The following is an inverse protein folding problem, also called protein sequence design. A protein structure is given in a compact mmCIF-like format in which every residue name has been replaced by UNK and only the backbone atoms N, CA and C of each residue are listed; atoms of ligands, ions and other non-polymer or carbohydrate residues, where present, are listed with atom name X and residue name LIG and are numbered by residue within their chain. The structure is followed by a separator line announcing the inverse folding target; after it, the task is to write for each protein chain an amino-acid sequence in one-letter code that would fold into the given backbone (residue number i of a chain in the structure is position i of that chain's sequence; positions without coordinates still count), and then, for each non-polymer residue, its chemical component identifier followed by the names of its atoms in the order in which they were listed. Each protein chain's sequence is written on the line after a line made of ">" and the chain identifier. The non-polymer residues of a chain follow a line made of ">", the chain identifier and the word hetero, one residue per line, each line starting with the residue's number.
data_IF_013806645671
#
_entry.id   IF_013806645671
#
_cell.length_a   1.000
_cell.length_b   1.000
_cell.length_c   1.000
_cell.angle_alpha   90.00
_cell.angle_beta   90.00
_cell.angle_gamma   90.00
#
_symmetry.space_group_name_H-M   'P 1'
#
loop_
_entity.id
_entity.type
_entity.pdbx_description
1 polymer ?
#
# COMPACT_ATOMS: atom_id res chain seq x y z
N UNK A 1 10.81 -1.88 -5.32
CA UNK A 1 10.05 -2.34 -4.51
C UNK A 1 9.75 -2.40 -2.82
N UNK A 2 10.29 -3.34 -2.44
CA UNK A 2 10.35 -3.20 -0.74
C UNK A 2 10.16 -1.55 0.49
N UNK A 3 11.08 -0.65 -0.42
CA UNK A 3 11.18 0.55 0.35
C UNK A 3 10.17 1.47 -0.27
N UNK A 4 9.61 1.24 -1.82
CA UNK A 4 8.30 1.96 -2.04
C UNK A 4 7.49 1.87 -1.31
N UNK A 5 7.14 0.34 -1.01
CA UNK A 5 6.26 -0.44 -0.41
C UNK A 5 6.26 0.44 1.02
N UNK A 6 7.38 0.33 1.82
CA UNK A 6 7.34 0.89 2.47
C UNK A 6 7.28 2.17 2.97
N UNK A 7 7.32 2.87 2.03
CA UNK A 7 6.78 4.25 2.02
C UNK A 7 5.48 4.42 1.95
N UNK A 8 4.99 3.64 0.91
CA UNK A 8 3.75 4.12 0.72
C UNK A 8 2.44 3.93 2.28
N UNK A 9 2.88 2.58 3.00
CA UNK A 9 2.93 2.32 4.19
C UNK A 9 2.80 3.27 5.49
N UNK A 10 3.60 4.18 5.34
CA UNK A 10 3.62 5.48 6.22
C UNK A 10 2.13 5.89 5.73
N UNK A 11 1.35 6.59 5.02
CA UNK A 11 0.69 7.37 4.79
C UNK A 11 -0.78 6.82 5.08
N UNK A 12 -0.22 5.29 4.75
CA UNK A 12 -1.71 4.10 4.91
C UNK A 12 -1.85 4.32 6.47
N UNK A 13 -0.80 4.21 7.34
CA UNK A 13 -1.25 4.32 9.40
C UNK A 13 -1.50 5.96 9.56
N UNK A 14 -0.93 6.86 9.15
CA UNK A 14 -1.51 8.28 9.01
C UNK A 14 -2.97 8.08 8.98
N UNK A 15 -3.77 7.61 7.96
CA UNK A 15 -4.97 7.87 7.53
C UNK A 15 -5.48 7.11 8.37
N UNK A 16 -5.28 5.63 8.69
CA UNK A 16 -5.32 4.44 10.07
C UNK A 16 -5.87 5.54 10.87
N UNK A 17 -4.88 5.89 11.59
CA UNK A 17 -4.73 7.11 12.90
C UNK A 17 -5.85 7.76 13.07
N UNK A 18 -6.07 8.75 11.52
CA UNK A 18 -6.26 9.97 11.71
C UNK A 18 -8.02 9.72 11.72
N UNK A 19 -8.40 8.69 10.78
CA UNK A 19 -9.79 8.41 10.94
C UNK A 19 -10.37 7.60 11.98
N UNK A 20 -9.67 6.76 12.97
CA UNK A 20 -9.75 6.37 14.31
C UNK A 20 -10.05 7.79 15.66
N UNK A 21 -9.48 9.30 14.92
CA UNK A 21 -9.95 9.58 15.50
C UNK A 21 -11.16 11.10 15.35
N UNK A 22 -11.63 10.58 14.20
CA UNK A 22 -12.55 11.17 13.98
C UNK A 22 -13.69 10.58 14.10
N UNK A 23 -13.92 9.21 13.91
CA UNK A 23 -15.03 7.84 14.62
C UNK A 23 -14.23 6.79 14.75
N UNK A 24 -14.09 6.27 15.91
CA UNK A 24 -13.72 4.54 16.05
C UNK A 24 -14.25 3.74 15.37
N UNK A 25 -16.01 4.10 15.05
CA UNK A 25 -16.32 2.47 13.81
C UNK A 25 -15.41 3.03 12.86
N UNK A 26 -15.51 4.08 12.23
CA UNK A 26 -14.91 3.89 11.00
C UNK A 26 -13.54 3.91 10.97
N UNK A 27 -12.39 4.35 12.14
CA UNK A 27 -11.11 3.79 12.08
C UNK A 27 -10.71 2.27 12.22
N UNK A 28 -12.18 1.71 13.22
CA UNK A 28 -11.92 -0.07 12.63
C UNK A 28 -11.81 -0.59 11.39
N UNK A 29 -13.01 0.03 10.77
CA UNK A 29 -13.60 -0.72 9.75
C UNK A 29 -12.43 0.18 8.33
N UNK A 30 -11.56 1.17 8.69
CA UNK A 30 -10.72 1.04 7.43
C UNK A 30 -9.37 0.57 8.11
N UNK A 31 -9.08 0.63 9.52
CA UNK A 31 -8.18 -0.69 9.84
C UNK A 31 -8.15 -2.29 9.13
N UNK A 32 -9.55 -2.74 9.16
CA UNK A 32 -9.72 -3.72 9.01
C UNK A 32 -9.94 -4.34 7.50
N UNK A 33 -10.32 -2.93 6.48
CA UNK A 33 -10.08 -2.95 5.34
C UNK A 33 -8.10 -2.56 4.58
N UNK A 34 -7.68 -1.73 5.26
CA UNK A 34 -5.54 -1.83 5.41
C UNK A 34 -5.68 -3.36 5.35
N UNK A 35 -5.57 -3.96 6.54
CA UNK A 35 -5.70 -5.23 7.02
C UNK A 35 -5.78 -6.20 5.80
N UNK A 36 -6.78 -5.76 5.36
CA UNK A 36 -6.90 -6.65 3.71
C UNK A 36 -6.04 -6.06 2.69
N UNK A 37 -5.98 -5.38 2.68
CA UNK A 37 -4.87 -4.23 1.48
C UNK A 37 -3.52 -5.14 1.65
N UNK A 38 -2.78 -4.85 2.75
CA UNK A 38 -1.66 -5.47 3.04
C UNK A 38 -1.06 -6.73 2.80
N UNK A 39 -2.40 -7.90 2.86
CA UNK A 39 -2.14 -9.16 1.98
C UNK A 39 -1.67 -9.06 0.88
N UNK A 40 -2.06 -8.46 -0.36
CA UNK A 40 -1.42 -9.08 -1.86
C UNK A 40 -0.38 -7.99 -1.54
N UNK A 41 -0.02 -6.81 -0.90
CA UNK A 41 1.12 -6.24 -0.47
C UNK A 41 2.01 -6.91 0.21
N UNK A 42 1.80 -7.70 0.89
CA UNK A 42 2.92 -8.54 1.61
C UNK A 42 3.29 -9.35 0.21
N UNK A 43 2.58 -9.97 -0.29
CA UNK A 43 2.98 -10.86 -1.97
C UNK A 43 3.67 -10.39 -2.21
N UNK A 44 3.08 -9.14 -3.28
CA UNK A 44 4.22 -8.16 -3.77
C UNK A 44 5.52 -7.92 -3.36
N UNK A 45 5.79 -7.96 -2.30
CA UNK A 45 7.19 -7.45 -1.42
C UNK A 45 7.49 -9.18 -1.28
N UNK A 46 7.19 -10.04 -1.15
CA UNK A 46 7.80 -11.30 -0.30
C UNK A 46 7.90 -12.75 -1.68
N UNK A 47 7.19 -12.23 -2.78
CA UNK A 47 7.27 -13.22 -3.84
C UNK A 47 8.89 -13.08 -4.74
N UNK A 48 9.02 -11.73 -5.16
CA UNK A 48 10.20 -11.06 -6.13
C UNK A 48 11.02 -11.65 -4.94
N UNK A 49 11.58 -11.31 -3.69
CA UNK A 49 12.68 -11.27 -2.90
C UNK A 49 12.71 -12.89 -2.36
N UNK A 50 12.35 -13.40 -2.62
CA UNK A 50 12.25 -15.21 -2.22
C UNK A 50 12.69 -15.77 -3.70
N UNK A 51 12.29 -15.16 -4.35
CA UNK A 51 13.05 -15.54 -6.61
C UNK A 51 13.91 -14.82 -6.44
N UNK A 52 14.83 -13.93 -5.56
CA UNK A 52 15.90 -13.27 -5.72
C UNK A 52 16.74 -13.93 -4.73
N UNK A 53 16.41 -14.40 -4.17
CA UNK A 53 17.16 -14.95 -2.75
C UNK A 53 17.03 -16.57 -2.44
N UNK A 54 16.25 -16.66 -3.14
CA UNK A 54 16.26 -18.48 -2.53
C UNK A 54 15.61 -18.78 -1.01
N UNK A 55 15.02 -17.64 -0.22
CA UNK A 55 15.13 -17.40 1.29
C UNK A 55 13.85 -17.13 1.63
N UNK A 56 13.11 -18.21 2.59
CA UNK A 56 11.97 -17.96 2.92
C UNK A 56 12.17 -16.61 4.14
N UNK A 57 12.95 -16.90 5.05
CA UNK A 57 13.20 -15.86 6.08
C UNK A 57 13.11 -14.59 5.93
N UNK A 58 14.14 -14.28 4.59
CA UNK A 58 14.64 -12.76 4.04
C UNK A 58 13.01 -12.07 3.08
N UNK A 59 12.53 -13.12 2.99
CA UNK A 59 10.89 -12.74 2.10
C UNK A 59 10.59 -12.57 3.30
N UNK A 60 10.41 -13.04 4.58
CA UNK A 60 9.04 -12.66 5.75
C UNK A 60 9.78 -11.14 6.00
N UNK A 61 10.88 -11.37 6.52
CA UNK A 61 11.78 -9.98 7.02
C UNK A 61 11.37 -9.10 6.18
N UNK A 62 11.97 -8.70 5.02
CA UNK A 62 11.56 -7.67 4.30
C UNK A 62 9.94 -7.40 4.22
N UNK A 63 9.16 -8.20 3.85
CA UNK A 63 7.49 -7.98 4.15
C UNK A 63 7.15 -7.69 5.60
N UNK A 64 7.61 -7.88 6.40
CA UNK A 64 7.42 -7.21 7.75
C UNK A 64 7.82 -6.47 8.00
N UNK A 65 9.28 -5.64 8.23
CA UNK A 65 9.71 -4.82 8.21
C UNK A 65 8.96 -3.76 7.09
N UNK A 66 8.32 -3.64 6.05
CA UNK A 66 7.84 -3.37 5.27
C UNK A 66 6.00 -2.91 5.72
N UNK A 67 5.20 -3.95 6.58
CA UNK A 67 4.47 -3.85 6.71
C UNK A 67 4.63 -3.04 8.43
N UNK A 68 5.67 -2.84 9.03
CA UNK A 68 5.75 -2.21 10.21
C UNK A 68 5.90 -0.54 9.70
N UNK A 69 6.09 -0.36 9.02
CA UNK A 69 6.01 1.20 8.66
C UNK A 69 4.65 1.89 8.74
N UNK A 70 3.41 0.69 9.11
CA UNK A 70 2.28 1.33 9.13
C UNK A 70 2.04 1.83 10.67
N UNK A 71 2.05 0.76 11.77
CA UNK A 71 1.99 1.59 12.91
C UNK A 71 3.17 2.52 13.10
N UNK A 72 4.39 2.65 12.51
CA UNK A 72 5.30 3.28 13.00
C UNK A 72 4.79 4.91 12.20
N UNK A 73 3.95 4.84 11.35
CA UNK A 73 3.21 6.02 10.39
C UNK A 73 2.25 6.86 11.83
N UNK A 74 1.49 5.63 11.59
CA UNK A 74 0.48 5.90 12.89
C UNK A 74 0.93 6.81 14.21
N UNK A 75 2.23 6.08 14.73
CA UNK A 75 2.42 6.87 16.28
C UNK A 75 3.20 7.91 16.06
N UNK A 76 3.83 8.19 14.83
CA UNK A 76 4.34 9.54 14.25
C UNK A 76 3.58 10.21 14.21
N UNK A 77 2.45 10.17 13.81
CA UNK A 77 1.05 11.27 13.01
C UNK A 77 0.71 11.54 14.85
N UNK A 78 0.10 10.71 15.37
CA UNK A 78 -0.03 10.86 16.89
C UNK A 78 0.75 11.68 17.96
N UNK A 79 2.33 11.58 17.75
CA UNK A 79 2.99 12.04 18.81
C UNK A 79 3.41 13.70 18.13
N UNK A 80 3.79 13.28 16.80
CA UNK A 80 4.17 14.76 16.41
C UNK A 80 3.78 15.56 15.38
N UNK A 81 2.98 14.73 14.37
CA UNK A 81 2.45 14.96 13.31
C UNK A 81 1.20 15.77 13.18
N UNK A 82 0.23 15.54 14.13
CA UNK A 82 -0.98 15.71 14.89
C UNK A 82 -1.44 17.48 14.30
N UNK A 83 -0.42 18.27 15.08
CA UNK A 83 -0.73 19.55 15.47
C UNK A 83 -0.72 20.41 13.93
N UNK A 84 -0.04 19.43 13.04
CA UNK A 84 0.10 20.23 12.05
C UNK A 84 -0.72 19.68 10.69
N UNK A 85 -1.21 18.78 10.86
CA UNK A 85 -2.06 17.89 9.92
C UNK A 85 -3.51 18.53 9.53
N UNK A 86 -3.75 18.59 8.39
CA UNK A 86 -5.23 19.62 8.38
C UNK A 86 -5.04 18.74 6.84
N UNK A 87 -6.61 18.68 6.40
CA UNK A 87 -6.81 18.15 5.41
C UNK A 87 -6.35 18.83 3.62
N UNK A 88 -5.38 19.98 3.93
CA UNK A 88 -4.34 20.23 2.73
C UNK A 88 -3.49 19.67 2.74
N UNK A 89 -2.91 19.21 3.49
CA UNK A 89 -1.61 18.21 4.23
C UNK A 89 -1.87 17.08 4.18
N UNK A 90 -2.68 16.53 4.33
CA UNK A 90 -3.22 15.17 4.07
C UNK A 90 -3.34 15.01 2.90
N UNK A 91 -4.18 15.36 1.67
CA UNK A 91 -4.67 15.72 0.72
C UNK A 91 -3.16 15.83 -0.27
N UNK A 92 -2.17 16.16 -0.22
CA UNK A 92 -1.02 16.26 -0.95
C UNK A 92 -0.29 15.03 -0.79
N UNK A 93 0.01 14.29 0.53
CA UNK A 93 0.72 13.21 1.00
C UNK A 93 -0.31 12.08 0.07
N UNK A 94 -1.77 12.01 0.10
CA UNK A 94 -2.04 10.81 -0.31
C UNK A 94 -2.22 11.05 -2.22
N UNK A 95 -2.34 11.89 -2.48
CA UNK A 95 -1.76 12.34 -3.82
C UNK A 95 -0.46 12.04 -4.22
N UNK A 96 0.77 12.16 -3.36
CA UNK A 96 2.29 11.94 -3.60
C UNK A 96 2.16 10.12 -3.73
N UNK A 97 1.64 9.72 -2.61
CA UNK A 97 1.07 8.45 -2.31
C UNK A 97 0.45 7.55 -3.29
N UNK A 98 -0.04 7.74 -3.97
CA UNK A 98 -1.31 7.14 -5.55
C UNK A 98 -0.28 7.01 -6.16
N UNK A 99 0.72 8.49 -6.50
CA UNK A 99 1.76 8.56 -7.55
C UNK A 99 2.62 7.67 -7.35
N UNK A 100 3.16 7.28 -6.35
CA UNK A 100 3.97 6.60 -5.94
C UNK A 100 3.55 4.76 -6.20
N UNK A 101 2.35 4.50 -5.81
CA UNK A 101 1.84 3.19 -6.36
C UNK A 101 1.67 3.21 -7.33
N UNK A 102 1.11 4.10 -8.45
CA UNK A 102 1.43 3.91 -9.56
C UNK A 102 2.37 3.68 -10.34
N UNK A 103 3.06 4.05 -9.94
CA UNK A 103 4.61 3.99 -10.58
C UNK A 103 5.45 2.66 -10.09
N UNK A 104 4.88 2.26 -8.68
CA UNK A 104 5.27 1.16 -8.47
C UNK A 104 4.52 -0.38 -9.34
N UNK A 105 3.41 0.10 -9.73
CA UNK A 105 2.36 -0.56 -10.17
C UNK A 105 2.81 -1.08 -11.57
N UNK A 106 3.31 0.06 -12.47
CA UNK A 106 3.63 -0.05 -13.62
C UNK A 106 5.51 -0.26 -14.08
N UNK A 107 6.46 0.27 -13.20
CA UNK A 107 7.72 -0.28 -13.50
C UNK A 107 8.16 -1.10 -12.76
N UNK A 108 7.61 -1.80 -11.81
CA UNK A 108 8.28 -2.26 -11.21
C UNK A 108 6.96 -3.67 -10.85
N UNK A 109 6.08 -3.69 -11.05
CA UNK A 109 5.52 -4.95 -10.78
C UNK A 109 4.83 -5.50 -11.45
N UNK A 110 4.59 -5.09 -13.05
CA UNK A 110 4.56 -5.16 -14.30
C UNK A 110 5.26 -5.77 -14.85
N UNK A 111 6.55 -5.49 -14.30
CA UNK A 111 7.80 -6.00 -15.37
C UNK A 111 8.19 -7.53 -14.96
N UNK A 112 7.98 -7.28 -13.64
CA UNK A 112 8.31 -8.49 -12.58
C UNK A 112 6.76 -9.25 -12.88
N UNK A 113 5.64 -9.50 -12.96
CA UNK A 113 4.95 -10.22 -13.37
C UNK A 113 5.38 -11.35 -14.68
N UNK A 114 5.21 -10.06 -15.57
CA UNK A 114 6.10 -10.71 -16.99
C UNK A 114 6.95 -11.99 -17.08
N UNK A 115 8.19 -11.29 -15.93
CA UNK A 115 9.19 -12.04 -16.16
C UNK A 115 8.77 -13.56 -15.89
N UNK A 116 7.91 -13.77 -15.35
CA UNK A 116 7.44 -15.18 -14.77
C UNK A 116 7.03 -15.81 -16.50
N UNK A 117 7.11 -15.42 -17.52
CA UNK A 117 7.15 -15.79 -18.40
C UNK A 117 5.50 -16.10 -19.21
N UNK A 118 4.52 -14.98 -18.16
CA UNK A 118 3.58 -14.32 -18.76
C UNK A 118 3.89 -13.18 -19.90
N UNK A 119 3.16 -13.32 -21.41
CA UNK A 119 3.20 -12.49 -22.02
C UNK A 119 2.46 -11.19 -22.17
N UNK A 120 0.78 -11.66 -21.66
CA UNK A 120 -0.37 -10.61 -22.16
C UNK A 120 -1.40 -10.95 -20.41
N UNK A 121 -1.19 -11.71 -19.75
CA UNK A 121 -1.94 -11.78 -19.08
C UNK A 121 -1.63 -10.96 -17.79
N UNK A 122 -0.80 -10.33 -17.46
CA UNK A 122 -0.09 -9.09 -16.43
C UNK A 122 -0.90 -8.01 -17.02
N UNK A 123 -0.67 -7.55 -18.08
CA UNK A 123 -1.32 -6.52 -18.50
C UNK A 123 -2.72 -6.82 -18.53
N UNK A 124 -3.61 -7.78 -18.89
CA UNK A 124 -5.11 -8.02 -18.60
C UNK A 124 -5.24 -7.92 -17.15
N UNK A 125 -4.66 -8.28 -16.34
CA UNK A 125 -4.88 -8.32 -14.95
C UNK A 125 -4.53 -6.75 -14.53
N UNK A 126 -3.75 -6.01 -14.92
CA UNK A 126 -3.90 -5.08 -14.35
C UNK A 126 -4.62 -4.41 -15.41
N UNK A 127 -5.18 -4.29 -16.58
CA UNK A 127 -6.69 -3.30 -17.24
C UNK A 127 -7.83 -3.71 -16.24
N UNK A 128 -8.16 -4.88 -15.61
CA UNK A 128 -9.25 -5.37 -14.69
C UNK A 128 -9.13 -4.88 -13.78
N UNK A 129 -7.93 -5.09 -12.89
CA UNK A 129 -7.81 -3.95 -11.90
C UNK A 129 -8.05 -2.72 -11.64
N UNK A 130 -7.63 -1.85 -12.73
CA UNK A 130 -8.06 -0.37 -13.09
C UNK A 130 -9.49 -0.41 -13.58
N UNK A 131 -10.31 -1.65 -14.24
CA UNK A 131 -11.58 -1.09 -14.46
C UNK A 131 -12.20 -0.89 -13.22
N UNK A 132 -11.90 -2.61 -12.35
CA UNK A 132 -12.71 -2.41 -10.68
C UNK A 132 -12.47 -1.42 -10.10
N UNK A 133 -11.70 -0.69 -9.74
CA UNK A 133 -11.57 0.61 -9.02
C UNK A 133 -12.02 1.72 -9.90
N UNK A 134 -12.45 1.72 -11.30
CA UNK A 134 -12.80 3.04 -12.10
C UNK A 134 -14.38 2.68 -11.85
N UNK A 135 -14.91 1.42 -11.27
CA UNK A 135 -16.27 0.93 -11.12
C UNK A 135 -16.58 1.20 -9.77
N UNK A 136 -15.75 0.87 -8.78
CA UNK A 136 -16.09 1.15 -7.40
C UNK A 136 -16.00 2.52 -7.13
N UNK A 137 -15.31 3.59 -7.81
CA UNK A 137 -15.58 4.90 -7.39
C UNK A 137 -16.80 5.00 -8.00
N UNK A 138 -17.19 4.59 -9.58
CA UNK A 138 -18.04 5.30 -10.13
C UNK A 138 -19.27 4.95 -9.19
N UNK A 139 -19.62 3.68 -8.23
CA UNK A 139 -20.94 3.42 -7.82
C UNK A 139 -20.93 3.81 -6.52
N UNK A 140 -19.80 4.48 -5.81
CA UNK A 140 -19.71 5.17 -4.85
C UNK A 140 -19.77 6.83 -4.42
N UNK A 141 -19.92 7.30 -5.75
CA UNK A 141 -20.71 8.80 -5.51
C UNK A 141 -21.96 8.90 -5.47
#
# INVERSE_FOLDING_TARGET
>A
MALGIAIHNFPEGMATFYSSLVDTKIGIAIAVAIAIHNIPEGLAVSVPIYKATGSRGKAFLWSFLSGVVEPVGAIITALVLLPYLNAAILGYILSGTAGLMTFIAIDELLPVSKSYGFSHLPILSFIIGLSVMMLSLFLLK
#
